data_IF_412074613770
#
_entry.id   IF_412074613770
#
_cell.length_a   1.000
_cell.length_b   1.000
_cell.length_c   1.000
_cell.angle_alpha   90.00
_cell.angle_beta   90.00
_cell.angle_gamma   90.00
#
_symmetry.space_group_name_H-M   'P 1'
#
loop_
_entity.id
_entity.type
_entity.pdbx_description
1 polymer ?
#
# COMPACT_ATOMS: atom_id res chain seq x y z
N UNK A 1 -1.49 13.32 -16.76
CA UNK A 1 -0.69 13.58 -15.68
C UNK A 1 -0.79 12.37 -15.23
N UNK A 2 0.01 10.98 -14.82
CA UNK A 2 -0.60 9.53 -14.29
C UNK A 2 -0.10 9.87 -13.22
N UNK A 3 -0.32 9.18 -12.15
CA UNK A 3 0.47 9.83 -10.37
C UNK A 3 0.26 8.42 -9.66
N UNK A 4 0.43 7.90 -9.00
CA UNK A 4 0.70 7.30 -8.21
C UNK A 4 0.87 7.66 -6.88
N UNK A 5 -0.04 7.39 -6.43
CA UNK A 5 0.11 8.22 -4.79
C UNK A 5 0.18 7.20 -3.74
N UNK A 6 1.19 7.44 -2.71
CA UNK A 6 1.41 6.28 -1.43
C UNK A 6 1.62 6.47 -0.15
N UNK A 7 0.66 6.05 0.47
CA UNK A 7 0.87 6.33 2.10
C UNK A 7 1.57 6.12 2.68
N UNK A 8 2.54 6.24 3.06
CA UNK A 8 3.87 5.79 3.74
C UNK A 8 4.16 5.75 5.28
N UNK A 9 3.50 4.48 5.66
CA UNK A 9 3.69 4.55 7.11
C UNK A 9 4.40 3.94 8.09
N UNK A 10 5.04 4.53 9.33
CA UNK A 10 6.36 4.01 10.16
C UNK A 10 5.63 2.57 10.29
N UNK A 11 6.93 1.34 9.96
CA UNK A 11 6.74 -0.11 10.96
C UNK A 11 7.48 0.19 12.10
N UNK A 12 7.24 -0.87 13.08
CA UNK A 12 7.74 -1.21 14.12
C UNK A 12 9.53 -1.62 14.26
N UNK A 13 10.42 -1.64 14.47
CA UNK A 13 11.41 -2.32 14.56
C UNK A 13 11.36 -3.89 14.81
N UNK A 14 10.29 -4.13 15.73
CA UNK A 14 10.42 -5.54 15.99
C UNK A 14 9.70 -5.95 14.63
N UNK A 15 9.80 -7.54 14.38
CA UNK A 15 9.29 -8.13 13.48
C UNK A 15 7.90 -8.86 13.54
N UNK A 16 7.84 -8.76 14.85
CA UNK A 16 6.21 -9.49 15.45
C UNK A 16 5.46 -8.53 15.32
N UNK A 17 5.14 -7.04 15.83
CA UNK A 17 4.92 -5.69 15.86
C UNK A 17 4.54 -5.52 14.33
N UNK A 18 5.66 -5.48 13.23
CA UNK A 18 5.40 -5.38 12.11
C UNK A 18 4.16 -5.91 10.85
N UNK A 19 4.81 -7.23 11.66
CA UNK A 19 3.60 -8.06 10.87
C UNK A 19 1.88 -7.90 11.86
N UNK A 20 2.42 -8.10 12.88
CA UNK A 20 0.63 -7.23 13.29
C UNK A 20 0.12 -6.21 12.94
N UNK A 21 0.88 -5.19 12.46
CA UNK A 21 0.84 -3.69 11.85
C UNK A 21 -0.07 -4.13 10.79
N UNK A 22 0.72 -4.42 9.67
CA UNK A 22 0.24 -5.11 8.35
C UNK A 22 -0.73 -5.93 8.42
N UNK A 23 -1.22 -7.12 9.20
CA UNK A 23 -1.87 -8.28 9.74
C UNK A 23 -3.38 -6.95 10.00
N UNK A 24 -3.31 -6.03 10.66
CA UNK A 24 -4.56 -4.72 11.59
C UNK A 24 -5.24 -4.61 10.04
N UNK A 25 -4.06 -4.05 9.02
CA UNK A 25 -4.42 -3.34 7.70
C UNK A 25 -5.18 -4.35 6.64
N UNK A 26 -4.68 -5.44 6.46
CA UNK A 26 -5.31 -6.83 5.88
C UNK A 26 -6.71 -6.80 6.74
N UNK A 27 -7.05 -6.94 7.60
CA UNK A 27 -8.30 -6.83 7.94
C UNK A 27 -9.19 -5.61 7.88
N UNK A 28 -8.62 -4.03 8.16
CA UNK A 28 -9.59 -3.20 7.55
C UNK A 28 -9.83 -3.42 6.12
N UNK A 29 -8.72 -3.81 5.41
CA UNK A 29 -8.67 -3.88 3.92
C UNK A 29 -10.20 -5.08 4.02
N UNK A 30 -9.99 -6.29 4.66
CA UNK A 30 -10.76 -7.34 3.74
C UNK A 30 -12.34 -6.46 4.40
N UNK A 31 -12.42 -6.11 5.50
CA UNK A 31 -13.80 -5.68 6.25
C UNK A 31 -14.42 -4.75 4.86
N UNK A 32 -13.57 -3.37 4.51
CA UNK A 32 -14.08 -2.80 3.61
C UNK A 32 -14.48 -3.03 2.40
N UNK A 33 -13.82 -4.58 2.00
CA UNK A 33 -14.10 -5.23 0.64
C UNK A 33 -16.07 -5.66 0.50
N UNK A 34 -16.02 -5.61 1.97
CA UNK A 34 -17.52 -5.93 1.95
C UNK A 34 -18.90 -4.34 1.19
N UNK A 35 -18.02 -2.94 1.01
CA UNK A 35 -18.25 -2.10 0.55
C UNK A 35 -18.06 -1.77 -0.92
N UNK A 36 -17.82 -2.70 -1.62
CA UNK A 36 -16.82 -2.45 -2.96
C UNK A 36 -18.44 -3.02 -3.66
N UNK A 37 -18.81 -2.86 -4.44
CA UNK A 37 -20.11 -2.89 -6.04
C UNK A 37 -19.94 -4.56 -6.39
N UNK A 38 -18.66 -5.25 -6.28
CA UNK A 38 -18.82 -6.57 -6.45
C UNK A 38 -17.23 -7.05 -5.94
N UNK A 39 -16.95 -8.06 -5.57
CA UNK A 39 -15.78 -9.04 -4.75
C UNK A 39 -15.40 -10.28 -6.01
N UNK A 40 -14.18 -10.21 -6.49
CA UNK A 40 -14.35 -10.99 -7.19
C UNK A 40 -13.51 -12.20 -6.61
N UNK A 41 -14.31 -12.97 -5.88
CA UNK A 41 -13.65 -14.18 -5.05
C UNK A 41 -12.74 -14.88 -6.01
N UNK A 42 -12.84 -15.35 -7.26
CA UNK A 42 -11.95 -16.11 -7.85
C UNK A 42 -10.74 -15.90 -8.07
N UNK A 43 -10.43 -14.57 -7.65
CA UNK A 43 -9.13 -14.09 -7.75
C UNK A 43 -8.20 -14.17 -6.84
N UNK A 44 -8.92 -14.94 -5.83
CA UNK A 44 -8.36 -15.16 -4.40
C UNK A 44 -8.08 -16.99 -4.41
N UNK A 45 -7.08 -18.02 -3.55
CA UNK A 45 -6.88 -19.60 -3.70
C UNK A 45 -7.03 -19.50 -2.50
N UNK A 46 -7.26 -20.79 -2.06
CA UNK A 46 -7.13 -21.76 -0.20
C UNK A 46 -7.73 -20.66 0.13
N UNK A 47 -6.72 -20.28 1.96
CA UNK A 47 -7.17 -19.14 2.65
C UNK A 47 -7.49 -17.98 2.58
N UNK A 48 -6.98 -17.72 1.28
CA UNK A 48 -6.90 -16.03 1.35
C UNK A 48 -8.35 -15.83 0.63
N UNK A 49 -8.86 -16.68 -0.33
CA UNK A 49 -9.94 -17.07 -0.51
C UNK A 49 -11.17 -16.86 0.57
N UNK A 50 -10.96 -17.75 1.38
CA UNK A 50 -12.12 -17.67 2.81
C UNK A 50 -11.92 -16.52 3.57
N UNK A 51 -10.61 -16.47 3.85
CA UNK A 51 -10.22 -14.65 4.30
C UNK A 51 -11.28 -13.53 3.89
N UNK A 52 -11.28 -13.02 2.51
CA UNK A 52 -12.10 -12.01 1.70
C UNK A 52 -13.41 -12.79 1.85
N UNK A 53 -13.52 -13.55 1.61
CA UNK A 53 -15.04 -13.81 1.50
C UNK A 53 -15.68 -13.90 2.56
N UNK A 54 -15.17 -14.56 4.23
CA UNK A 54 -15.73 -13.88 5.42
C UNK A 54 -15.72 -12.33 6.01
N UNK A 55 -14.87 -12.16 5.60
CA UNK A 55 -14.26 -10.38 6.06
C UNK A 55 -15.12 -9.36 5.42
N UNK A 56 -15.55 -9.56 4.08
CA UNK A 56 -16.28 -8.96 3.20
C UNK A 56 -17.52 -8.71 3.53
N UNK A 57 -18.30 -10.19 3.73
CA UNK A 57 -19.54 -10.43 4.12
C UNK A 57 -20.13 -9.99 5.92
N UNK A 58 -18.81 -9.42 6.84
CA UNK A 58 -18.62 -9.27 8.10
C UNK A 58 -18.71 -7.68 7.63
N UNK A 59 -17.65 -7.37 7.11
CA UNK A 59 -17.36 -5.78 7.42
C UNK A 59 -18.69 -4.93 6.17
N UNK A 60 -19.60 -6.17 5.27
CA UNK A 60 -20.88 -4.96 5.11
C UNK A 60 -21.80 -4.76 5.77
N UNK A 61 -21.99 -5.43 7.08
CA UNK A 61 -22.38 -4.82 8.19
C UNK A 61 -21.90 -3.78 9.38
N UNK A 62 -21.11 -3.45 8.82
CA UNK A 62 -20.10 -2.25 9.63
C UNK A 62 -19.77 -1.03 8.52
N UNK A 63 -20.51 -0.26 9.32
CA UNK A 63 -20.34 1.13 8.32
C UNK A 63 -18.72 1.85 7.85
N UNK A 64 -18.66 1.70 6.62
CA UNK A 64 -17.54 2.58 6.47
C UNK A 64 -16.99 3.91 7.15
N UNK A 65 -17.81 4.72 7.46
CA UNK A 65 -16.99 5.37 8.77
C UNK A 65 -16.13 5.06 9.88
N UNK A 66 -16.97 3.75 10.05
CA UNK A 66 -16.54 2.75 11.72
C UNK A 66 -15.01 2.81 11.22
N UNK A 67 -15.31 1.95 9.85
CA UNK A 67 -13.81 1.34 9.40
C UNK A 67 -12.49 2.46 9.25
N UNK A 68 -13.10 3.10 8.42
CA UNK A 68 -11.77 4.79 8.14
C UNK A 68 -11.64 5.15 9.73
N UNK A 69 -12.41 5.93 10.42
CA UNK A 69 -11.61 6.23 12.01
C UNK A 69 -11.12 5.13 12.61
N UNK A 70 -11.57 4.07 12.74
CA UNK A 70 -10.88 3.01 13.12
C UNK A 70 -9.35 2.70 12.73
N UNK A 71 -9.41 2.67 11.34
CA UNK A 71 -7.96 2.81 10.44
C UNK A 71 -7.10 4.10 11.08
N UNK A 72 -8.09 5.37 10.98
CA UNK A 72 -6.97 6.43 11.30
C UNK A 72 -6.55 6.47 12.78
N UNK A 73 -7.35 6.25 13.37
CA UNK A 73 -6.82 5.94 15.14
C UNK A 73 -5.81 5.11 14.80
N UNK A 74 -5.89 4.10 14.44
CA UNK A 74 -4.40 3.09 14.31
C UNK A 74 -3.04 3.26 13.61
N UNK A 75 -3.38 4.48 12.88
CA UNK A 75 -2.36 5.04 12.01
C UNK A 75 -1.67 6.23 13.09
N UNK A 76 -2.50 6.74 13.41
CA UNK A 76 -1.88 7.92 15.09
C UNK A 76 -1.45 7.31 15.50
N UNK A 77 -2.11 6.89 16.37
CA UNK A 77 -1.43 5.84 17.77
C UNK A 77 -0.25 5.13 17.56
N UNK A 78 0.31 4.41 16.38
CA UNK A 78 1.26 3.57 15.81
C UNK A 78 1.99 4.96 15.32
N UNK A 79 1.95 6.37 15.49
CA UNK A 79 3.34 7.11 15.18
C UNK A 79 4.34 7.30 16.14
N UNK A 80 5.13 6.72 15.79
CA UNK A 80 6.35 7.08 16.51
C UNK A 80 7.27 8.23 16.35
N UNK A 81 7.11 9.84 16.84
CA UNK A 81 8.13 10.84 16.19
C UNK A 81 9.54 10.25 16.61
N UNK A 82 10.59 10.33 15.75
CA UNK A 82 11.74 10.54 15.45
C UNK A 82 12.14 8.77 14.91
N UNK A 83 13.04 9.18 13.90
CA UNK A 83 14.00 8.09 13.04
C UNK A 83 13.14 6.81 13.00
N UNK A 84 12.03 6.43 12.07
CA UNK A 84 11.46 5.12 11.98
C UNK A 84 12.86 4.27 11.09
N UNK A 85 12.36 3.24 11.32
CA UNK A 85 13.70 2.16 10.89
C UNK A 85 13.46 1.67 9.32
N UNK A 86 11.61 1.75 9.19
CA UNK A 86 11.00 1.32 7.97
C UNK A 86 9.94 2.20 7.47
N UNK A 87 9.43 2.27 6.94
CA UNK A 87 7.61 2.51 6.17
C UNK A 87 7.48 1.31 5.38
N UNK A 88 6.12 1.00 5.31
CA UNK A 88 5.12 0.57 4.28
C UNK A 88 4.53 1.06 3.87
N UNK A 89 3.69 0.65 2.68
CA UNK A 89 2.49 1.55 1.84
C UNK A 89 1.37 1.33 2.15
N UNK A 90 0.80 1.75 3.55
CA UNK A 90 -0.40 1.72 4.18
C UNK A 90 -1.83 1.60 2.78
N UNK A 91 -1.45 2.18 1.69
CA UNK A 91 -2.79 1.94 1.01
C UNK A 91 -2.57 1.08 -0.42
N UNK A 92 -1.66 0.40 0.35
CA UNK A 92 -1.84 -0.53 -1.07
C UNK A 92 -2.46 -1.70 -0.81
N UNK A 93 -2.71 -2.56 -1.65
CA UNK A 93 -3.35 -4.24 -1.90
C UNK A 93 -2.69 -4.73 -0.71
N UNK A 94 -3.35 -5.76 0.36
CA UNK A 94 -2.89 -6.41 1.20
C UNK A 94 -1.79 -7.26 0.59
N UNK A 95 -1.72 -8.26 -0.68
CA UNK A 95 -0.46 -8.66 -1.18
C UNK A 95 0.35 -7.91 -1.73
N UNK A 96 0.87 -6.88 -1.73
CA UNK A 96 2.08 -5.53 -2.02
C UNK A 96 2.33 -5.17 -0.51
N UNK A 97 1.97 -5.60 0.73
CA UNK A 97 2.38 -4.58 1.75
C UNK A 97 3.44 -5.26 2.20
N UNK A 98 4.38 -6.11 1.48
CA UNK A 98 5.74 -6.60 2.04
C UNK A 98 6.72 -5.80 1.44
N UNK A 99 6.30 -4.78 0.72
CA UNK A 99 7.33 -3.85 -0.14
C UNK A 99 7.15 -2.75 1.12
N UNK A 100 8.62 -2.63 1.88
CA UNK A 100 8.90 -1.66 2.38
C UNK A 100 9.96 -0.86 2.09
N UNK A 101 10.30 0.13 2.59
CA UNK A 101 11.49 1.31 1.72
C UNK A 101 11.68 1.60 3.86
N UNK A 102 13.19 1.66 3.36
CA UNK A 102 13.90 2.11 4.61
C UNK A 102 13.99 3.34 4.95
N UNK A 103 14.53 3.90 5.90
CA UNK A 103 14.12 5.47 5.93
C UNK A 103 15.42 5.93 5.06
N UNK A 104 16.38 5.55 5.52
CA UNK A 104 17.58 5.61 4.58
C UNK A 104 17.51 6.31 3.22
N UNK A 105 16.50 5.68 2.66
CA UNK A 105 15.78 5.94 1.51
C UNK A 105 14.91 7.15 1.38
N UNK A 106 14.07 6.99 2.08
CA UNK A 106 13.31 8.32 2.02
C UNK A 106 13.36 9.87 3.05
N UNK A 107 14.45 9.53 3.65
CA UNK A 107 15.12 11.07 3.73
C UNK A 107 16.57 10.76 3.81
N UNK A 108 17.75 11.68 3.92
CA UNK A 108 16.91 12.82 3.64
C UNK A 108 16.39 13.40 2.13
N UNK A 109 15.70 14.35 1.92
CA UNK A 109 14.92 14.45 0.34
C UNK A 109 15.95 15.47 -0.37
N UNK A 110 15.75 15.15 -1.96
CA UNK A 110 16.62 16.26 -2.20
C UNK A 110 15.88 16.61 -3.38
N UNK A 111 15.93 17.66 -4.00
CA UNK A 111 15.36 18.82 -5.03
C UNK A 111 16.08 17.68 -6.74
N UNK A 112 14.65 17.72 -7.20
CA UNK A 112 14.76 17.03 -8.40
C UNK A 112 14.00 17.71 -9.77
N UNK A 113 14.53 17.74 -10.84
CA UNK A 113 13.68 18.38 -11.64
C UNK A 113 12.85 17.55 -12.77
N UNK A 114 11.42 18.01 -12.60
CA UNK A 114 10.14 17.25 -13.22
C UNK A 114 9.69 18.41 -13.49
N UNK A 115 9.16 18.58 -15.50
CA UNK A 115 8.29 19.08 -15.93
C UNK A 115 8.64 20.55 -15.97
N UNK A 116 9.41 21.04 -15.58
CA UNK A 116 10.23 22.44 -15.36
C UNK A 116 9.63 23.12 -13.54
N UNK A 117 9.44 22.15 -12.85
CA UNK A 117 9.42 22.17 -11.47
C UNK A 117 10.44 21.53 -10.55
N UNK A 118 10.64 22.15 -9.79
CA UNK A 118 11.62 21.28 -8.52
C UNK A 118 10.60 20.79 -7.77
N UNK A 119 10.68 19.40 -7.70
CA UNK A 119 10.24 18.18 -6.73
C UNK A 119 10.94 18.34 -5.86
N UNK A 120 10.47 17.89 -4.14
CA UNK A 120 10.84 17.21 -3.28
C UNK A 120 11.14 15.74 -3.50
N UNK A 121 12.00 14.58 -3.52
CA UNK A 121 12.07 13.60 -4.04
C UNK A 121 12.81 12.90 -2.64
N UNK A 122 12.56 11.70 -2.58
CA UNK A 122 13.76 10.90 -1.67
C UNK A 122 14.83 10.39 -1.84
N UNK A 123 16.44 10.61 -1.27
CA UNK A 123 17.36 10.31 -2.05
C UNK A 123 17.56 9.00 -2.55
N UNK A 124 16.82 7.95 -1.67
CA UNK A 124 16.47 6.94 -1.94
C UNK A 124 15.86 6.57 -3.19
N UNK A 125 15.64 7.67 -3.89
CA UNK A 125 14.37 7.05 -5.01
C UNK A 125 14.42 5.93 -5.92
N UNK A 126 15.43 5.94 -6.24
CA UNK A 126 15.63 4.49 -7.39
C UNK A 126 16.09 3.06 -6.46
N UNK A 127 15.94 2.83 -5.19
CA UNK A 127 15.64 1.51 -4.52
C UNK A 127 14.22 1.37 -4.67
N UNK A 128 13.48 2.74 -4.06
CA UNK A 128 12.12 2.74 -3.88
C UNK A 128 11.56 2.06 -5.03
N UNK A 129 12.02 3.03 -6.49
CA UNK A 129 10.85 2.72 -7.85
C UNK A 129 11.28 1.48 -8.04
N UNK A 130 12.51 0.86 -7.82
CA UNK A 130 12.99 -0.66 -8.41
C UNK A 130 12.45 -1.87 -7.66
N UNK A 131 12.23 -1.15 -5.94
CA UNK A 131 11.12 -2.25 -5.35
C UNK A 131 9.97 -2.63 -5.99
N UNK A 132 9.58 -0.63 -6.51
CA UNK A 132 7.97 -1.06 -6.94
C UNK A 132 8.04 -1.31 -7.69
N UNK A 133 8.24 -1.13 -8.95
CA UNK A 133 8.33 -1.58 -10.07
C UNK A 133 9.51 -2.46 -11.57
N UNK A 134 10.08 -2.58 -10.14
CA UNK A 134 11.52 -3.52 -10.99
C UNK A 134 12.11 -2.24 -11.72
N UNK A 135 12.94 -2.86 -13.12
CA UNK A 135 13.39 -2.00 -14.43
C UNK A 135 12.86 -0.59 -14.57
N UNK A 136 12.20 0.07 -13.94
CA UNK A 136 11.16 1.05 -14.31
C UNK A 136 11.96 2.01 -15.71
N UNK A 137 13.39 1.87 -15.86
CA UNK A 137 13.68 2.22 -16.92
C UNK A 137 13.35 2.23 -17.95
N UNK A 138 13.07 0.97 -18.08
CA UNK A 138 13.15 0.19 -19.59
C UNK A 138 11.59 -0.14 -19.60
N UNK A 139 10.93 0.34 -20.49
CA UNK A 139 9.47 0.82 -21.34
C UNK A 139 9.56 -1.00 -21.29
N UNK A 140 8.15 -1.50 -21.00
CA UNK A 140 7.62 -2.77 -21.69
C UNK A 140 7.56 -2.76 -22.92
N UNK A 141 7.63 -4.03 -23.65
CA UNK A 141 8.00 -4.59 -25.02
C UNK A 141 6.31 -3.73 -25.87
N UNK A 142 6.13 -3.44 -26.90
CA UNK A 142 5.06 -2.74 -27.04
C UNK A 142 4.02 -3.30 -27.27
N UNK A 143 3.69 -4.78 -27.26
CA UNK A 143 2.58 -5.41 -27.08
C UNK A 143 2.02 -5.70 -25.16
N UNK A 144 2.58 -5.61 -25.07
CA UNK A 144 2.66 -4.78 -23.26
C UNK A 144 1.91 -3.79 -22.88
N UNK A 145 2.30 -2.83 -23.43
CA UNK A 145 1.84 -1.35 -23.50
C UNK A 145 0.44 -0.70 -23.43
N UNK A 146 0.11 -1.73 -22.96
CA UNK A 146 -2.02 -1.85 -22.79
C UNK A 146 -2.30 -1.34 -20.99
N UNK A 147 -3.35 -0.75 -20.83
CA UNK A 147 -3.47 -1.26 -19.34
C UNK A 147 -3.48 -2.36 -18.81
N UNK A 148 -2.46 -2.66 -17.42
CA UNK A 148 -2.69 -3.58 -16.71
C UNK A 148 -3.77 -3.41 -15.40
N UNK A 149 -4.09 -2.83 -15.33
CA UNK A 149 -5.36 -2.61 -14.11
C UNK A 149 -6.65 -3.65 -15.22
N UNK A 150 -7.10 -4.21 -15.15
CA UNK A 150 -7.74 -5.00 -15.50
C UNK A 150 -8.97 -4.14 -15.79
N UNK A 151 -9.38 -3.73 -17.04
CA UNK A 151 -10.66 -3.43 -17.31
C UNK A 151 -11.95 -4.23 -17.20
N UNK A 152 -12.31 -4.04 -15.89
CA UNK A 152 -13.80 -4.80 -15.26
C UNK A 152 -14.56 -3.07 -15.82
N UNK A 153 -15.01 -3.25 -16.69
CA UNK A 153 -16.26 -2.88 -17.23
C UNK A 153 -17.50 -4.15 -17.37
#
# INVERSE_FOLDING_TARGET
LWVDCFIADTLPKSPIFARFYRFRQQMIFGLSMGHRRIVHLKKYKGISRLFVSILSKIGYLIPMPFLFSLQEKWAKADHSPGNPCSYYFSNYQPDFQYCTSKSEWEEPVIEADFQGYKLPIPKGYDAILRMLYGKYEILPKEEKRVPSHEEMI
#
